data_IF_010513026326
#
_entry.id   IF_010513026326
#
_cell.length_a   1.000
_cell.length_b   1.000
_cell.length_c   1.000
_cell.angle_alpha   90.00
_cell.angle_beta   90.00
_cell.angle_gamma   90.00
#
_symmetry.space_group_name_H-M   'P 1'
#
loop_
_entity.id
_entity.type
_entity.pdbx_description
1 polymer ?
#
# COMPACT_ATOMS: atom_id res chain seq x y z
N UNK A 1 -18.58 -25.88 -10.02
CA UNK A 1 -18.93 -24.91 -10.21
C UNK A 1 -19.40 -23.43 -9.47
N UNK A 2 -17.80 -23.55 -9.44
CA UNK A 2 -17.30 -22.51 -8.49
C UNK A 2 -17.18 -20.63 -9.10
N UNK A 3 -18.31 -19.91 -9.24
CA UNK A 3 -18.75 -19.11 -9.63
C UNK A 3 -16.93 -18.18 -10.36
N UNK A 4 -16.95 -17.92 -11.81
CA UNK A 4 -16.02 -17.22 -11.86
C UNK A 4 -16.41 -15.42 -12.29
N UNK A 5 -15.25 -14.83 -10.76
CA UNK A 5 -15.52 -13.76 -10.73
C UNK A 5 -15.18 -13.33 -11.75
N UNK A 6 -14.67 -13.29 -12.98
CA UNK A 6 -14.18 -12.52 -14.02
C UNK A 6 -14.64 -11.25 -13.91
N UNK A 7 -14.17 -10.51 -13.17
CA UNK A 7 -14.60 -8.82 -12.90
C UNK A 7 -14.01 -8.42 -14.20
N UNK A 8 -14.65 -8.07 -15.08
CA UNK A 8 -14.54 -7.40 -16.48
C UNK A 8 -13.44 -5.99 -16.40
N UNK A 9 -12.24 -6.46 -17.11
CA UNK A 9 -11.15 -6.04 -16.98
C UNK A 9 -11.07 -4.50 -17.56
N UNK A 10 -12.47 -3.97 -17.89
CA UNK A 10 -12.67 -2.82 -18.59
C UNK A 10 -12.97 -1.77 -17.42
N UNK A 11 -13.40 -2.49 -16.35
CA UNK A 11 -13.85 -1.39 -15.48
C UNK A 11 -12.58 -1.21 -13.86
N UNK A 12 -11.73 -2.29 -14.14
CA UNK A 12 -10.68 -2.19 -13.03
C UNK A 12 -9.22 -1.08 -13.97
N UNK A 13 -9.22 -1.03 -15.31
CA UNK A 13 -8.53 -0.69 -15.88
C UNK A 13 -8.39 1.18 -15.92
N UNK A 14 -7.83 1.77 -15.33
CA UNK A 14 -7.72 3.47 -15.74
C UNK A 14 -7.34 4.23 -17.12
N UNK A 15 -7.63 4.89 -17.63
CA UNK A 15 -7.25 5.46 -18.80
C UNK A 15 -5.03 5.43 -18.97
N UNK A 16 -4.94 6.10 -17.18
CA UNK A 16 -3.37 6.34 -17.25
C UNK A 16 -2.90 4.76 -17.38
N UNK A 17 -3.30 3.84 -16.82
CA UNK A 17 -2.55 2.16 -16.72
C UNK A 17 -2.42 2.10 -18.26
N UNK A 18 -3.45 2.17 -19.13
CA UNK A 18 -2.97 2.13 -20.85
C UNK A 18 -2.35 2.88 -21.40
N UNK A 19 -2.06 3.87 -20.99
CA UNK A 19 -1.44 5.06 -22.19
C UNK A 19 0.38 4.50 -20.95
N UNK A 20 0.24 4.01 -20.04
CA UNK A 20 1.51 3.55 -19.66
C UNK A 20 1.45 2.45 -20.15
N UNK A 21 0.79 1.37 -20.35
CA UNK A 21 1.51 0.70 -21.30
C UNK A 21 2.21 0.58 -22.67
N UNK A 22 1.09 1.65 -23.25
CA UNK A 22 1.64 1.88 -24.52
C UNK A 22 3.19 2.29 -24.74
N UNK A 23 3.33 3.86 -23.58
CA UNK A 23 5.22 4.03 -23.64
C UNK A 23 5.81 3.28 -22.87
N UNK A 24 5.39 1.34 -22.43
CA UNK A 24 6.55 1.23 -21.79
C UNK A 24 7.05 0.14 -23.13
N UNK A 25 6.71 0.03 -24.29
CA UNK A 25 6.71 -0.58 -25.05
C UNK A 25 7.92 0.05 -25.54
N UNK A 26 8.16 1.35 -25.81
CA UNK A 26 8.75 2.31 -26.13
C UNK A 26 10.39 2.40 -25.39
N UNK A 27 10.29 1.98 -23.97
CA UNK A 27 11.48 1.64 -23.13
C UNK A 27 12.42 0.77 -23.15
N UNK A 28 13.48 1.39 -24.67
CA UNK A 28 14.63 0.08 -24.63
C UNK A 28 15.67 -0.44 -23.65
N UNK A 29 15.52 0.62 -22.69
CA UNK A 29 16.16 0.28 -21.08
C UNK A 29 15.37 0.22 -20.17
N UNK A 30 15.61 -1.27 -19.29
CA UNK A 30 14.91 -1.56 -18.46
C UNK A 30 15.14 -1.05 -17.05
N UNK A 31 15.95 -0.05 -16.98
CA UNK A 31 16.86 0.74 -15.76
C UNK A 31 15.64 1.45 -15.58
N UNK A 32 15.38 2.10 -16.75
CA UNK A 32 14.55 3.44 -16.61
C UNK A 32 13.53 3.02 -16.04
N UNK A 33 12.77 2.17 -16.89
CA UNK A 33 11.30 1.64 -16.10
C UNK A 33 11.94 0.96 -14.40
N UNK A 34 12.83 0.41 -14.08
CA UNK A 34 13.00 -0.04 -13.05
C UNK A 34 12.94 1.66 -11.33
N UNK A 35 14.01 2.56 -11.87
CA UNK A 35 14.05 3.75 -11.36
C UNK A 35 12.71 4.69 -11.23
N UNK A 36 11.61 4.26 -12.67
CA UNK A 36 10.95 5.10 -12.39
C UNK A 36 9.31 4.80 -10.85
N UNK A 37 9.65 3.45 -11.49
CA UNK A 37 9.18 2.58 -10.77
C UNK A 37 9.09 2.75 -9.28
N UNK A 38 10.29 2.69 -8.65
CA UNK A 38 11.01 2.57 -7.53
C UNK A 38 10.50 3.90 -6.86
N UNK A 39 10.54 4.73 -7.81
CA UNK A 39 10.60 6.35 -7.63
C UNK A 39 9.22 6.58 -6.61
N UNK A 40 7.92 5.89 -7.80
CA UNK A 40 6.40 5.89 -7.72
C UNK A 40 5.76 4.64 -6.45
N UNK A 41 6.69 4.00 -6.26
CA UNK A 41 6.38 2.81 -4.80
C UNK A 41 7.45 3.33 -3.66
N UNK A 42 8.35 4.25 -3.64
CA UNK A 42 8.51 5.24 -2.60
C UNK A 42 7.42 5.97 -2.21
N UNK A 43 7.35 7.08 -2.97
CA UNK A 43 6.08 7.83 -2.94
C UNK A 43 5.10 7.32 -2.10
N UNK A 44 4.55 6.38 -2.80
CA UNK A 44 3.32 5.32 -2.41
C UNK A 44 3.68 5.05 -0.78
N UNK A 45 4.51 4.85 -0.45
CA UNK A 45 5.41 4.59 1.23
C UNK A 45 5.53 5.80 1.96
N UNK A 46 4.99 7.26 1.13
CA UNK A 46 5.19 8.40 1.82
C UNK A 46 6.71 9.07 2.31
N UNK A 47 7.49 8.23 1.41
CA UNK A 47 8.88 8.51 1.31
C UNK A 47 8.84 9.65 0.10
N UNK A 48 8.45 11.13 0.70
CA UNK A 48 8.04 12.18 -0.79
C UNK A 48 9.74 11.90 -1.05
N UNK A 49 9.93 11.80 -2.10
CA UNK A 49 10.74 12.16 -3.45
C UNK A 49 10.37 13.52 -4.15
N UNK A 50 11.25 14.01 -4.62
CA UNK A 50 11.30 15.10 -5.17
C UNK A 50 11.05 14.75 -7.08
N UNK A 51 9.77 15.06 -7.45
CA UNK A 51 9.28 14.86 -8.37
C UNK A 51 10.11 15.67 -9.52
N UNK A 52 10.55 15.79 -9.57
CA UNK A 52 11.67 16.14 -10.57
C UNK A 52 12.28 14.97 -11.51
N UNK A 53 11.64 13.78 -11.50
CA UNK A 53 11.99 12.84 -12.00
C UNK A 53 12.89 12.82 -13.15
N UNK A 54 12.33 13.89 -14.24
CA UNK A 54 12.64 14.06 -15.21
C UNK A 54 13.84 14.36 -15.50
N UNK A 55 14.27 15.54 -14.46
CA UNK A 55 15.41 16.38 -14.84
C UNK A 55 16.33 15.30 -13.89
N UNK A 56 16.51 14.22 -13.06
CA UNK A 56 17.36 13.07 -12.62
C UNK A 56 17.68 12.17 -13.59
N UNK A 57 16.47 12.14 -14.61
CA UNK A 57 16.23 10.69 -16.09
C UNK A 57 16.87 11.36 -17.03
N UNK A 58 16.96 12.79 -17.09
CA UNK A 58 16.78 13.01 -18.17
C UNK A 58 18.94 12.93 -19.37
N UNK A 59 19.60 12.44 -18.51
CA UNK A 59 20.89 12.10 -19.41
C UNK A 59 21.14 10.56 -19.58
N UNK A 60 20.09 9.55 -19.22
CA UNK A 60 20.42 8.34 -19.43
C UNK A 60 18.47 7.59 -20.58
N UNK A 61 17.90 8.14 -20.34
CA UNK A 61 16.39 8.12 -20.83
C UNK A 61 16.38 8.80 -22.48
N UNK A 62 15.18 7.58 -23.26
CA UNK A 62 14.92 7.76 -24.48
C UNK A 62 13.60 8.33 -24.29
N UNK A 63 13.20 8.82 -23.31
CA UNK A 63 11.73 9.41 -22.90
C UNK A 63 11.82 10.45 -22.87
N UNK A 64 10.46 11.11 -23.14
CA UNK A 64 10.18 12.69 -23.26
C UNK A 64 9.70 12.59 -21.67
N UNK A 65 9.78 14.19 -21.22
CA UNK A 65 9.08 14.65 -19.64
C UNK A 65 8.08 14.04 -19.87
N UNK A 66 7.52 14.34 -20.60
CA UNK A 66 5.52 13.85 -20.53
C UNK A 66 5.33 12.47 -20.62
N UNK A 67 6.37 11.18 -21.24
CA UNK A 67 6.18 10.17 -21.36
C UNK A 67 6.52 9.53 -19.55
N UNK A 68 7.67 10.60 -19.26
CA UNK A 68 8.23 9.60 -17.90
C UNK A 68 6.49 9.98 -16.95
N UNK A 69 6.41 11.04 -17.13
CA UNK A 69 5.08 11.31 -15.98
C UNK A 69 3.99 10.31 -16.28
N UNK A 70 3.47 10.36 -17.83
CA UNK A 70 2.36 9.48 -17.82
C UNK A 70 2.85 8.07 -17.80
N UNK A 71 4.18 7.42 -17.74
CA UNK A 71 4.70 6.39 -16.85
C UNK A 71 4.42 6.19 -15.86
N UNK A 72 5.01 7.03 -14.72
CA UNK A 72 5.02 7.54 -13.92
C UNK A 72 2.94 7.22 -12.80
N UNK A 73 2.52 8.33 -13.55
CA UNK A 73 1.14 7.79 -13.53
C UNK A 73 0.23 7.05 -13.28
N UNK A 74 0.56 5.92 -14.18
CA UNK A 74 -0.13 4.71 -14.39
C UNK A 74 0.09 3.75 -13.87
N UNK A 75 1.85 3.51 -13.77
CA UNK A 75 2.51 2.80 -12.47
C UNK A 75 1.88 3.25 -10.57
N UNK A 76 1.51 4.19 -10.61
CA UNK A 76 0.68 4.86 -9.39
C UNK A 76 -0.59 4.64 -9.92
N UNK A 77 -1.49 4.76 -10.70
CA UNK A 77 -2.46 4.01 -10.35
C UNK A 77 -2.80 2.44 -10.22
N UNK A 78 -1.61 1.52 -11.31
CA UNK A 78 -1.64 0.22 -11.25
C UNK A 78 -1.59 -0.11 -9.52
N UNK A 79 -0.66 0.58 -9.03
CA UNK A 79 0.29 0.72 -7.23
C UNK A 79 -1.35 0.35 -6.68
N UNK A 80 -2.36 1.97 -6.69
CA UNK A 80 -3.28 2.12 -6.13
C UNK A 80 -4.51 0.86 -6.33
N UNK A 81 -4.42 0.42 -7.59
CA UNK A 81 -5.15 -0.55 -7.86
C UNK A 81 -4.70 -2.09 -7.31
N UNK A 82 -3.77 -2.45 -7.51
CA UNK A 82 -3.67 -3.59 -6.50
C UNK A 82 -3.63 -3.75 -5.32
N UNK A 83 -3.27 -2.66 -4.68
CA UNK A 83 -3.46 -2.22 -3.05
C UNK A 83 -5.32 -2.41 -2.78
N UNK A 84 -5.99 -1.44 -3.44
CA UNK A 84 -7.46 -1.37 -3.19
C UNK A 84 -8.11 -3.24 -3.50
N UNK A 85 -8.08 -3.82 -4.79
CA UNK A 85 -8.09 -4.81 -4.72
C UNK A 85 -7.73 -5.81 -3.89
N UNK A 86 -6.71 -5.77 -3.30
CA UNK A 86 -5.78 -6.40 -2.53
C UNK A 86 -5.46 -7.78 -3.45
N UNK A 87 -4.74 -7.37 -4.62
CA UNK A 87 -4.54 -8.30 -5.74
C UNK A 87 -3.42 -9.03 -5.07
N UNK A 88 -3.42 -10.16 -5.53
CA UNK A 88 -2.14 -11.34 -5.48
C UNK A 88 -1.51 -11.65 -6.66
N UNK A 89 -0.05 -11.87 -6.33
CA UNK A 89 1.03 -12.04 -7.05
C UNK A 89 0.30 -12.74 -8.57
N UNK A 90 -0.37 -13.81 -8.72
CA UNK A 90 -1.03 -14.49 -10.15
C UNK A 90 -1.89 -13.52 -10.42
N UNK A 91 -2.96 -12.67 -10.09
CA UNK A 91 -3.85 -11.88 -10.38
C UNK A 91 -3.34 -10.72 -10.96
N UNK A 92 -2.02 -10.12 -10.49
CA UNK A 92 -1.28 -9.21 -10.83
C UNK A 92 -0.46 -9.28 -12.00
N UNK A 93 -0.50 -10.95 -12.39
CA UNK A 93 0.65 -11.36 -13.62
C UNK A 93 -0.48 -11.79 -14.67
N UNK A 94 -1.65 -12.13 -14.67
CA UNK A 94 -2.46 -12.11 -15.51
C UNK A 94 -3.02 -10.66 -15.84
N UNK A 95 -3.56 -9.67 -15.26
CA UNK A 95 -3.80 -8.24 -15.39
C UNK A 95 -3.09 -7.81 -16.37
N UNK A 96 -1.55 -7.97 -15.92
CA UNK A 96 -0.55 -7.64 -16.85
C UNK A 96 -0.11 -7.91 -18.22
N UNK A 97 -0.29 -9.37 -18.29
CA UNK A 97 0.16 -10.03 -19.49
C UNK A 97 -1.52 -9.70 -20.36
N UNK A 98 -2.79 -10.09 -19.89
CA UNK A 98 -3.86 -9.29 -20.39
C UNK A 98 -3.52 -7.85 -21.13
N UNK A 99 -3.10 -6.76 -20.41
CA UNK A 99 -2.94 -5.67 -20.68
C UNK A 99 -1.84 -5.61 -21.95
N UNK A 100 -1.19 -6.71 -22.23
CA UNK A 100 0.08 -6.77 -23.48
C UNK A 100 1.39 -6.37 -22.73
N UNK A 101 1.34 -6.16 -22.04
CA UNK A 101 3.11 -5.63 -20.95
C UNK A 101 4.06 -7.14 -21.48
N UNK A 102 4.94 -6.24 -21.76
CA UNK A 102 5.99 -6.97 -22.08
C UNK A 102 6.59 -7.94 -20.79
N UNK A 103 6.93 -9.66 -21.12
CA UNK A 103 7.15 -10.39 -19.93
C UNK A 103 8.20 -9.89 -18.72
N UNK A 104 9.34 -9.17 -19.64
CA UNK A 104 10.06 -8.39 -18.56
C UNK A 104 10.09 -7.19 -17.49
N UNK A 105 9.02 -6.77 -18.31
CA UNK A 105 8.44 -5.55 -17.73
C UNK A 105 7.56 -5.83 -16.25
N UNK A 106 6.70 -6.99 -16.90
CA UNK A 106 6.04 -7.65 -15.97
C UNK A 106 6.35 -8.22 -14.89
N UNK A 107 7.75 -8.91 -15.39
CA UNK A 107 8.42 -9.19 -14.08
C UNK A 107 9.10 -8.46 -13.22
N UNK A 108 9.31 -7.19 -13.70
CA UNK A 108 9.67 -6.49 -12.88
C UNK A 108 8.68 -5.88 -11.87
N UNK A 109 7.64 -5.62 -12.30
CA UNK A 109 6.29 -5.17 -11.31
C UNK A 109 6.00 -6.28 -10.53
N UNK A 110 5.93 -6.99 -10.80
CA UNK A 110 5.49 -8.59 -9.83
C UNK A 110 7.03 -9.03 -8.55
N UNK A 111 8.14 -8.77 -9.23
CA UNK A 111 9.15 -8.34 -8.19
C UNK A 111 9.23 -7.16 -7.00
N UNK A 112 8.81 -6.24 -7.70
CA UNK A 112 8.74 -4.89 -7.17
C UNK A 112 7.43 -5.08 -6.01
N UNK A 113 6.37 -5.72 -6.56
CA UNK A 113 5.24 -5.15 -5.46
C UNK A 113 5.45 -6.27 -4.26
N UNK A 114 5.69 -7.57 -4.89
CA UNK A 114 5.77 -8.41 -4.15
C UNK A 114 7.13 -9.87 -3.93
N UNK A 115 8.09 -9.29 -4.16
CA UNK A 115 9.45 -9.27 -4.01
C UNK A 115 9.72 -8.70 -2.56
N UNK A 116 11.50 -8.87 -2.16
CA UNK A 116 12.23 -8.31 -0.91
C UNK A 116 12.90 -6.83 -0.89
N UNK A 117 12.81 -6.17 -2.09
CA UNK A 117 13.29 -5.07 -2.09
C UNK A 117 13.08 -3.70 -2.92
N UNK A 118 11.73 -3.98 -2.88
CA UNK A 118 11.34 -2.24 -3.63
C UNK A 118 10.26 -1.79 -3.05
N UNK A 119 9.22 -2.60 -2.16
CA UNK A 119 8.73 -2.27 -0.98
C UNK A 119 9.03 -2.56 0.32
N UNK A 120 9.49 -1.67 0.95
CA UNK A 120 9.65 -2.13 2.04
C UNK A 120 8.30 -2.97 3.04
N UNK A 121 8.13 -3.60 3.67
CA UNK A 121 7.10 -4.34 4.18
C UNK A 121 6.74 -3.38 5.51
N UNK A 122 7.04 -1.69 5.16
CA UNK A 122 6.26 -0.68 6.13
C UNK A 122 5.13 -0.32 5.85
N UNK A 123 4.42 -0.89 5.24
CA UNK A 123 2.97 -1.33 5.27
C UNK A 123 2.92 -1.77 6.74
N UNK A 124 2.82 -0.52 8.11
CA UNK A 124 2.37 -1.13 9.19
C UNK A 124 1.15 -1.38 9.04
N UNK A 125 0.73 -2.84 9.74
CA UNK A 125 -0.93 -2.38 10.09
C UNK A 125 -1.34 -1.34 11.39
N UNK A 126 -2.14 -0.45 10.97
CA UNK A 126 -2.54 0.47 11.77
C UNK A 126 -4.14 0.03 12.02
N UNK A 127 -3.83 0.14 13.29
CA UNK A 127 -5.53 -0.02 14.08
C UNK A 127 -6.29 0.96 13.76
N UNK A 128 -7.13 0.52 13.43
CA UNK A 128 -8.47 2.01 13.84
C UNK A 128 -9.10 2.04 15.14
N UNK A 129 -9.03 2.33 16.20
CA UNK A 129 -10.10 2.96 17.01
C UNK A 129 -11.30 3.78 17.16
N UNK A 130 -12.26 3.81 16.99
CA UNK A 130 -13.74 4.42 17.68
C UNK A 130 -13.89 4.48 18.44
N UNK A 131 -13.65 5.77 19.58
CA UNK A 131 -13.99 5.60 20.57
C UNK A 131 -15.18 6.54 20.27
N UNK A 132 -17.00 6.25 21.34
CA UNK A 132 -18.08 7.21 20.97
C UNK A 132 -17.26 7.54 23.05
N UNK A 133 -17.29 8.71 23.50
CA UNK A 133 -17.57 10.04 24.39
C UNK A 133 -18.86 9.92 24.77
N UNK A 134 -18.63 9.94 26.42
CA UNK A 134 -20.13 10.15 26.73
C UNK A 134 -20.85 11.82 26.58
N UNK A 135 -19.94 12.57 25.94
CA UNK A 135 -21.16 13.56 25.10
C UNK A 135 -21.58 13.38 23.80
N UNK A 136 -21.41 11.71 23.08
CA UNK A 136 -21.99 10.80 22.13
C UNK A 136 -20.92 11.42 20.99
N UNK A 137 -19.91 12.45 20.86
CA UNK A 137 -19.10 12.27 19.80
C UNK A 137 -18.25 11.52 19.99
N UNK A 138 -17.69 10.85 18.21
CA UNK A 138 -17.01 10.02 17.97
C UNK A 138 -15.81 10.46 17.99
N UNK A 139 -14.41 10.05 18.27
CA UNK A 139 -13.38 9.49 17.84
C UNK A 139 -12.78 8.82 17.60
N UNK A 140 -11.88 9.12 16.41
CA UNK A 140 -10.90 7.60 15.78
C UNK A 140 -9.58 8.29 15.63
N UNK A 141 -9.13 7.26 16.07
CA UNK A 141 -7.75 7.12 16.27
C UNK A 141 -6.79 6.23 15.14
N UNK A 142 -5.91 6.18 14.96
CA UNK A 142 -5.14 5.33 14.48
C UNK A 142 -3.78 5.05 15.43
N UNK A 143 -3.65 3.72 15.41
CA UNK A 143 -2.65 3.06 16.47
C UNK A 143 -2.07 2.48 15.83
N UNK A 144 -0.35 2.09 15.69
CA UNK A 144 0.66 1.05 15.37
C UNK A 144 0.20 0.30 16.13
N UNK A 145 0.66 -1.51 15.85
CA UNK A 145 0.32 -2.49 16.21
C UNK A 145 0.97 -2.33 17.93
N UNK A 146 2.05 -1.89 17.71
CA UNK A 146 3.21 -2.17 19.26
C UNK A 146 2.41 -1.28 20.27
N UNK A 147 2.11 -0.08 20.19
CA UNK A 147 1.16 1.04 20.36
C UNK A 147 0.01 -0.05 21.21
N UNK A 148 -0.44 -0.45 20.35
CA UNK A 148 -2.34 -1.10 20.83
C UNK A 148 -1.67 -2.02 21.89
N UNK A 149 -0.48 -3.00 21.62
CA UNK A 149 0.19 -4.11 22.40
C UNK A 149 0.17 -3.53 23.91
N UNK A 150 0.68 -1.93 23.84
CA UNK A 150 1.43 -1.48 25.20
C UNK A 150 0.01 -1.01 26.00
N UNK A 151 -0.87 -0.38 24.97
CA UNK A 151 -2.24 -0.31 25.88
C UNK A 151 -2.74 -1.41 26.52
N UNK A 152 -2.96 -2.76 26.05
CA UNK A 152 -3.85 -3.58 26.82
C UNK A 152 -2.94 -3.94 27.59
N UNK A 153 -1.72 -4.12 27.40
CA UNK A 153 -0.61 -4.04 28.94
C UNK A 153 -1.56 -3.36 29.90
N UNK A 154 -0.99 -2.15 29.78
CA UNK A 154 -1.44 -1.13 30.11
C UNK A 154 -2.87 -1.26 31.36
N UNK A 155 -3.89 -1.48 30.18
CA UNK A 155 -4.93 -1.55 30.64
C UNK A 155 -5.80 -3.20 31.41
N UNK A 156 -4.76 -3.92 30.80
CA UNK A 156 -4.60 -5.12 31.93
C UNK A 156 -4.21 -5.10 33.46
N UNK A 157 -3.28 -3.97 33.66
CA UNK A 157 -2.38 -4.09 34.67
C UNK A 157 -3.10 -3.19 35.61
N UNK A 158 -4.05 -1.64 35.19
CA UNK A 158 -4.83 -1.12 35.94
C UNK A 158 -5.70 -1.70 36.16
N UNK A 159 -6.99 -2.87 34.90
CA UNK A 159 -7.95 -3.34 35.80
C UNK A 159 -7.82 -4.07 36.71
N UNK A 160 -6.85 -5.46 36.77
CA UNK A 160 -5.79 -6.08 37.94
C UNK A 160 -5.98 -5.00 39.14
N UNK A 161 -5.43 -3.64 39.41
CA UNK A 161 -5.20 -3.19 40.48
C UNK A 161 -6.74 -2.89 40.44
N UNK A 162 -7.84 -2.23 39.82
CA UNK A 162 -8.97 -2.15 40.33
C UNK A 162 -9.36 -2.38 40.91
N UNK A 163 -9.64 -4.54 40.92
CA UNK A 163 -10.30 -5.21 40.94
C UNK A 163 -9.71 -5.92 42.38
N UNK A 164 -8.40 -5.67 42.27
CA UNK A 164 -7.54 -5.83 43.61
C UNK A 164 -8.30 -5.06 44.62
N UNK A 165 -8.51 -3.87 44.69
CA UNK A 165 -8.67 -2.54 45.71
C UNK A 165 -10.08 -3.30 46.16
N UNK A 166 -11.24 -3.43 44.95
CA UNK A 166 -12.39 -3.98 45.38
C UNK A 166 -12.79 -5.12 46.49
N UNK A 167 -11.68 -6.30 45.66
CA UNK A 167 -11.88 -6.80 46.56
C UNK A 167 -11.35 -6.88 48.61
N UNK A 168 -10.39 -6.11 48.54
CA UNK A 168 -10.11 -5.78 49.55
C UNK A 168 -11.00 -4.51 50.08
N UNK A 169 -11.76 -4.11 49.79
CA UNK A 169 -12.30 -3.06 50.13
C UNK A 169 -13.76 -3.87 50.95
N UNK A 170 -14.27 -5.07 49.89
CA UNK A 170 -15.38 -5.97 50.58
C UNK A 170 -14.86 -6.95 51.91
N UNK A 171 -13.76 -6.99 51.97
CA UNK A 171 -13.23 -7.79 53.08
C UNK A 171 -12.96 -6.74 54.46
N UNK A 172 -12.81 -5.93 54.11
CA UNK A 172 -12.80 -4.55 55.70
C UNK A 172 -14.47 -4.12 55.70
N UNK A 173 -15.31 -4.45 54.72
CA UNK A 173 -16.82 -4.21 55.23
C UNK A 173 -17.28 -5.21 55.91
N UNK A 174 -16.50 -6.84 56.08
CA UNK A 174 -17.05 -7.65 56.22
C UNK A 174 -16.91 -8.04 57.61
N UNK A 175 -15.69 -7.33 58.56
CA UNK A 175 -14.87 -8.13 59.61
C UNK A 175 -15.59 -6.79 60.11
#
# INVERSE_FOLDING_TARGET
>A
MGDDKKVSLDFLTSEEIKLMIKISDQITNKSVFEEILKVVLTNFEGVYQDLNLAKSLNSTTSLSHNEIYTLASGLHSLTLLSFKNSMNRKEMWELLTELMMRDELISTVISAFYGERLLKKDLQPVIILNITLNNGENQTFQVSLKKFHEMRCLTASLLKEVITLERNKLQKVAN
#
